data_IF_438539398514
#
_entry.id   IF_438539398514
#
_cell.length_a   1.000
_cell.length_b   1.000
_cell.length_c   1.000
_cell.angle_alpha   90.00
_cell.angle_beta   90.00
_cell.angle_gamma   90.00
#
_symmetry.space_group_name_H-M   'P 1'
#
loop_
_entity.id
_entity.type
_entity.pdbx_description
1 polymer ?
#
# COMPACT_ATOMS: atom_id res chain seq x y z
N UNK A 1 25.18 -38.63 -8.46
CA UNK A 1 25.80 -39.44 -9.01
C UNK A 1 25.43 -40.12 -10.16
N UNK A 2 25.82 -40.92 -10.41
CA UNK A 2 25.73 -41.89 -11.58
C UNK A 2 24.76 -42.94 -10.86
N UNK A 3 23.58 -43.34 -11.75
CA UNK A 3 22.92 -44.58 -11.30
C UNK A 3 22.83 -45.58 -12.06
N UNK A 4 23.21 -47.06 -12.06
CA UNK A 4 23.43 -47.86 -13.25
C UNK A 4 22.36 -48.80 -12.46
N UNK A 5 21.51 -49.70 -13.58
CA UNK A 5 20.42 -50.22 -13.26
C UNK A 5 21.20 -51.59 -14.14
N UNK A 6 21.22 -52.79 -12.89
CA UNK A 6 21.84 -54.37 -13.75
C UNK A 6 20.16 -55.33 -14.23
N UNK A 7 20.03 -55.41 -15.74
CA UNK A 7 19.60 -56.14 -16.33
C UNK A 7 19.78 -58.10 -15.58
N UNK A 8 18.66 -58.43 -15.10
CA UNK A 8 18.80 -59.62 -14.13
C UNK A 8 18.51 -60.53 -15.23
N UNK A 9 18.19 -60.35 -16.63
CA UNK A 9 18.44 -61.38 -17.89
C UNK A 9 19.59 -61.33 -18.13
N UNK A 10 20.06 -60.07 -18.83
CA UNK A 10 21.45 -60.24 -19.59
C UNK A 10 22.71 -60.44 -18.59
N UNK A 11 22.29 -59.78 -17.47
CA UNK A 11 23.96 -59.42 -16.47
C UNK A 11 24.47 -58.56 -16.78
N UNK A 12 23.87 -57.23 -17.46
CA UNK A 12 24.45 -55.96 -18.18
C UNK A 12 24.06 -54.94 -17.40
N UNK A 13 24.54 -53.73 -16.92
CA UNK A 13 24.54 -52.56 -16.13
C UNK A 13 24.15 -51.98 -17.28
N UNK A 14 23.05 -51.04 -17.19
CA UNK A 14 22.73 -49.70 -17.79
C UNK A 14 22.41 -48.74 -17.26
N UNK A 15 23.67 -47.95 -17.60
CA UNK A 15 23.06 -46.21 -16.62
C UNK A 15 21.60 -45.73 -17.20
N UNK A 16 21.19 -45.50 -15.92
CA UNK A 16 19.85 -44.74 -15.88
C UNK A 16 19.40 -43.71 -15.33
N UNK A 17 20.90 -42.90 -15.25
CA UNK A 17 20.45 -41.75 -14.08
C UNK A 17 21.74 -40.91 -14.57
N UNK A 18 21.19 -39.69 -14.58
CA UNK A 18 22.82 -38.75 -14.81
C UNK A 18 22.63 -37.21 -13.80
N UNK A 19 23.04 -36.94 -12.78
CA UNK A 19 22.77 -35.97 -11.83
C UNK A 19 22.37 -35.03 -12.70
N UNK A 20 21.95 -34.03 -12.24
CA UNK A 20 20.88 -32.63 -12.51
C UNK A 20 22.01 -32.01 -13.76
N UNK A 21 21.79 -31.61 -14.75
CA UNK A 21 22.08 -30.99 -15.97
C UNK A 21 23.13 -32.12 -16.90
N UNK A 22 22.99 -33.24 -16.93
CA UNK A 22 23.31 -34.62 -17.60
C UNK A 22 22.34 -35.16 -17.98
N UNK A 23 22.61 -35.54 -19.59
CA UNK A 23 21.92 -36.10 -20.24
C UNK A 23 22.13 -37.64 -20.10
N UNK A 24 21.57 -38.63 -19.91
CA UNK A 24 21.78 -39.97 -20.17
C UNK A 24 21.63 -40.35 -21.62
N UNK A 25 23.07 -40.94 -21.58
CA UNK A 25 23.04 -41.53 -23.12
C UNK A 25 23.72 -42.82 -23.25
N UNK A 26 22.58 -43.39 -23.65
CA UNK A 26 22.77 -45.30 -23.36
C UNK A 26 22.69 -45.80 -25.01
N UNK A 27 22.69 -45.64 -25.89
CA UNK A 27 22.97 -46.27 -27.20
C UNK A 27 23.25 -47.85 -27.00
N UNK A 28 24.57 -47.69 -26.64
CA UNK A 28 24.93 -49.23 -26.27
C UNK A 28 25.49 -50.02 -25.09
N UNK A 29 25.68 -51.13 -24.79
CA UNK A 29 26.40 -51.43 -23.41
C UNK A 29 27.63 -51.09 -23.39
N UNK A 30 28.10 -50.70 -24.32
CA UNK A 30 29.58 -50.14 -24.58
C UNK A 30 29.61 -48.55 -24.47
N UNK A 31 28.52 -47.75 -24.69
CA UNK A 31 28.64 -46.50 -24.78
C UNK A 31 27.73 -45.39 -23.91
N UNK A 32 27.42 -46.03 -22.60
CA UNK A 32 26.84 -45.56 -21.59
C UNK A 32 27.77 -44.19 -20.84
N UNK A 33 27.13 -43.14 -20.90
CA UNK A 33 27.57 -41.99 -20.35
C UNK A 33 26.74 -41.26 -20.13
N UNK A 34 26.87 -39.82 -19.54
CA UNK A 34 26.01 -38.68 -18.90
C UNK A 34 27.23 -37.64 -19.53
N UNK A 35 25.96 -37.16 -20.70
CA UNK A 35 26.47 -35.87 -21.51
C UNK A 35 26.36 -34.68 -20.60
N UNK A 36 27.41 -33.78 -20.53
CA UNK A 36 26.77 -32.30 -20.20
C UNK A 36 26.45 -31.58 -20.86
N UNK A 37 25.61 -30.51 -20.56
CA UNK A 37 25.33 -29.72 -21.37
C UNK A 37 26.10 -28.37 -21.42
N UNK A 38 25.96 -28.15 -22.25
CA UNK A 38 27.11 -26.87 -23.03
C UNK A 38 26.47 -25.57 -22.51
N UNK A 39 26.91 -24.35 -22.10
CA UNK A 39 27.12 -23.27 -21.36
C UNK A 39 25.64 -22.26 -22.23
N UNK A 40 24.88 -22.86 -23.25
CA UNK A 40 23.90 -22.00 -23.86
C UNK A 40 22.81 -22.93 -23.84
N UNK A 41 22.67 -24.08 -22.59
CA UNK A 41 21.58 -24.71 -22.85
C UNK A 41 21.59 -25.48 -21.39
N UNK A 42 20.56 -26.85 -21.37
CA UNK A 42 20.29 -27.03 -19.63
C UNK A 42 19.54 -28.46 -19.87
N UNK A 43 19.40 -28.99 -18.74
CA UNK A 43 19.13 -30.24 -18.72
C UNK A 43 17.98 -30.31 -17.46
N UNK A 44 16.90 -30.52 -17.16
CA UNK A 44 16.30 -30.83 -15.95
C UNK A 44 16.51 -31.94 -15.93
N UNK A 45 15.65 -33.27 -16.19
CA UNK A 45 15.71 -34.31 -16.22
C UNK A 45 16.80 -35.20 -17.27
N UNK A 46 17.67 -35.98 -16.39
CA UNK A 46 18.22 -36.69 -17.37
C UNK A 46 17.90 -37.74 -18.98
N UNK A 47 16.53 -37.41 -18.46
CA UNK A 47 15.59 -38.20 -20.02
C UNK A 47 15.03 -37.52 -21.06
N UNK A 48 15.47 -35.87 -20.57
CA UNK A 48 14.83 -35.34 -21.84
C UNK A 48 14.77 -35.22 -22.70
N UNK A 49 13.89 -35.83 -23.62
CA UNK A 49 13.50 -35.90 -25.12
C UNK A 49 14.03 -37.61 -25.65
N UNK A 50 14.16 -38.55 -23.98
CA UNK A 50 14.06 -39.67 -24.66
C UNK A 50 13.07 -40.70 -25.07
N UNK A 51 13.52 -41.97 -25.46
CA UNK A 51 12.05 -42.87 -25.35
C UNK A 51 12.56 -43.74 -24.87
N UNK A 52 11.58 -44.57 -24.52
CA UNK A 52 11.39 -45.94 -23.35
C UNK A 52 12.42 -46.80 -22.90
N UNK A 53 13.46 -46.83 -24.51
CA UNK A 53 14.62 -48.04 -24.72
C UNK A 53 15.80 -47.98 -24.58
N UNK A 54 15.79 -46.79 -25.30
CA UNK A 54 17.24 -46.31 -25.08
C UNK A 54 17.36 -44.98 -25.72
N UNK A 55 18.00 -44.25 -25.25
CA UNK A 55 18.26 -42.90 -25.12
C UNK A 55 19.86 -42.20 -25.95
N UNK A 56 19.80 -42.25 -27.21
CA UNK A 56 20.74 -41.69 -28.90
C UNK A 56 21.07 -40.61 -27.97
N UNK A 57 22.45 -40.34 -27.94
CA UNK A 57 22.99 -38.41 -28.36
C UNK A 57 21.85 -37.76 -28.56
N UNK A 58 21.69 -36.56 -28.12
CA UNK A 58 20.25 -35.72 -27.95
C UNK A 58 21.17 -34.50 -27.73
N UNK A 59 20.33 -33.25 -28.28
CA UNK A 59 20.61 -31.79 -28.13
C UNK A 59 19.85 -31.71 -26.49
N UNK A 60 20.78 -30.88 -26.01
CA UNK A 60 20.11 -30.35 -24.40
C UNK A 60 19.07 -29.16 -24.96
N UNK A 61 17.92 -28.53 -23.81
CA UNK A 61 17.06 -28.02 -23.88
C UNK A 61 17.41 -26.36 -24.32
N UNK A 62 17.50 -25.90 -25.69
CA UNK A 62 17.92 -24.24 -25.43
C UNK A 62 17.17 -23.48 -24.56
N UNK A 63 18.47 -22.70 -23.65
CA UNK A 63 18.28 -21.27 -23.02
C UNK A 63 17.40 -20.75 -23.23
N UNK A 64 15.67 -20.45 -22.09
CA UNK A 64 15.26 -19.10 -22.43
C UNK A 64 15.50 -17.66 -22.69
N UNK A 65 14.86 -17.27 -23.19
CA UNK A 65 15.97 -15.33 -23.45
C UNK A 65 15.77 -15.12 -22.28
N UNK A 66 14.73 -15.22 -21.33
CA UNK A 66 14.96 -14.48 -19.85
C UNK A 66 15.76 -15.30 -19.08
N UNK A 67 16.65 -16.19 -19.12
CA UNK A 67 17.46 -16.70 -18.65
C UNK A 67 19.04 -17.38 -19.05
N UNK A 68 20.16 -16.59 -18.07
CA UNK A 68 21.42 -17.67 -18.77
C UNK A 68 21.65 -18.23 -18.06
N UNK A 69 21.73 -19.58 -18.70
CA UNK A 69 22.06 -21.03 -18.60
C UNK A 69 24.17 -21.02 -18.55
N UNK A 70 24.17 -21.73 -17.14
CA UNK A 70 26.14 -21.76 -17.40
C UNK A 70 26.51 -22.92 -17.77
N UNK A 71 25.53 -24.01 -18.48
CA UNK A 71 25.47 -25.17 -18.69
C UNK A 71 24.58 -26.18 -17.38
N UNK A 72 24.75 -27.39 -18.14
CA UNK A 72 24.01 -28.20 -16.96
C UNK A 72 22.54 -27.94 -16.44
N UNK A 73 22.45 -27.20 -14.93
CA UNK A 73 20.90 -27.45 -14.67
C UNK A 73 21.23 -25.69 -13.86
N UNK A 74 22.29 -25.34 -13.82
CA UNK A 74 22.31 -23.52 -13.24
C UNK A 74 22.07 -22.81 -14.26
N UNK A 75 21.05 -22.05 -13.80
CA UNK A 75 20.69 -20.63 -14.97
C UNK A 75 20.44 -19.96 -13.72
N UNK A 76 20.14 -18.45 -14.11
CA UNK A 76 19.41 -17.49 -13.25
C UNK A 76 19.20 -16.38 -14.39
N UNK A 77 18.23 -15.42 -13.42
CA UNK A 77 17.97 -14.71 -14.38
C UNK A 77 18.86 -13.88 -15.41
N UNK A 78 18.08 -13.35 -16.92
CA UNK A 78 19.06 -12.67 -17.54
C UNK A 78 19.73 -11.07 -16.71
N UNK A 79 18.01 -10.71 -16.36
CA UNK A 79 18.12 -9.13 -16.00
C UNK A 79 17.96 -8.98 -14.32
N UNK A 80 19.02 -8.70 -13.68
CA UNK A 80 19.10 -8.65 -12.59
C UNK A 80 18.07 -7.59 -11.71
N UNK A 81 17.51 -8.34 -10.53
CA UNK A 81 15.95 -8.03 -9.79
C UNK A 81 14.35 -7.98 -10.90
N UNK A 82 14.47 -8.61 -12.36
CA UNK A 82 13.02 -8.77 -12.74
C UNK A 82 12.05 -9.55 -12.34
N UNK A 83 12.45 -10.65 -10.71
CA UNK A 83 11.91 -11.17 -9.89
C UNK A 83 11.19 -12.00 -10.88
N UNK A 84 11.68 -12.93 -11.63
CA UNK A 84 11.44 -13.80 -12.50
C UNK A 84 10.72 -15.10 -11.83
N UNK A 85 10.28 -15.98 -11.95
CA UNK A 85 9.80 -16.94 -11.35
C UNK A 85 9.41 -17.96 -12.53
N UNK A 86 9.93 -19.32 -12.26
CA UNK A 86 10.25 -20.07 -13.26
C UNK A 86 9.59 -21.87 -12.27
N UNK A 87 8.56 -22.63 -13.48
CA UNK A 87 8.44 -23.87 -12.80
C UNK A 87 8.76 -24.80 -13.77
N UNK A 88 8.61 -25.77 -13.62
CA UNK A 88 9.31 -27.28 -14.42
C UNK A 88 7.83 -27.34 -15.14
N UNK A 89 7.62 -27.63 -16.00
CA UNK A 89 7.01 -28.51 -17.06
C UNK A 89 7.15 -29.62 -17.84
N UNK A 90 6.04 -30.47 -18.28
CA UNK A 90 6.32 -31.59 -19.02
C UNK A 90 5.92 -31.05 -20.24
N UNK A 91 6.73 -31.10 -21.63
CA UNK A 91 5.98 -31.06 -23.28
C UNK A 91 6.33 -32.29 -23.51
N UNK A 92 5.24 -32.67 -24.53
CA UNK A 92 5.99 -33.98 -25.24
C UNK A 92 5.85 -33.16 -26.71
N UNK A 93 7.75 -34.02 -26.16
CA UNK A 93 8.68 -33.72 -27.90
C UNK A 93 8.86 -34.94 -29.05
N UNK A 94 8.64 -35.07 -30.03
CA UNK A 94 9.19 -35.40 -30.98
C UNK A 94 9.66 -37.10 -30.36
N UNK A 95 10.47 -37.21 -29.63
CA UNK A 95 11.16 -38.36 -29.28
C UNK A 95 10.57 -38.97 -28.09
N UNK A 96 10.08 -38.56 -27.21
CA UNK A 96 9.43 -38.65 -25.85
C UNK A 96 9.31 -37.78 -25.16
N UNK A 97 9.00 -37.34 -23.73
CA UNK A 97 8.48 -36.41 -22.89
C UNK A 97 9.80 -35.79 -22.19
N UNK A 98 9.71 -34.19 -22.32
CA UNK A 98 11.08 -32.99 -22.03
C UNK A 98 10.16 -32.41 -20.95
N UNK A 99 11.20 -32.12 -19.85
CA UNK A 99 10.95 -31.42 -18.67
C UNK A 99 11.91 -30.13 -19.52
N UNK A 100 10.61 -29.01 -19.47
CA UNK A 100 11.16 -27.23 -19.92
C UNK A 100 11.00 -26.70 -18.28
N UNK A 101 11.91 -25.45 -18.29
CA UNK A 101 11.65 -24.24 -17.43
C UNK A 101 10.63 -23.74 -18.37
N UNK A 102 9.47 -22.77 -17.69
CA UNK A 102 8.11 -22.17 -18.07
C UNK A 102 8.53 -20.69 -17.30
N UNK A 103 8.24 -19.64 -17.80
CA UNK A 103 7.98 -18.51 -16.75
C UNK A 103 6.86 -18.50 -16.27
N UNK A 104 6.56 -18.33 -14.75
CA UNK A 104 5.51 -18.08 -14.37
C UNK A 104 5.18 -16.54 -14.03
N UNK A 105 6.34 -15.94 -13.36
CA UNK A 105 5.94 -14.68 -12.77
C UNK A 105 7.09 -13.61 -13.12
N UNK A 106 6.52 -12.54 -13.46
CA UNK A 106 7.65 -11.22 -13.65
C UNK A 106 7.27 -10.04 -12.34
N UNK A 107 7.65 -9.31 -11.98
CA UNK A 107 8.02 -8.36 -10.89
C UNK A 107 8.01 -7.30 -11.60
N UNK A 108 7.03 -6.48 -10.55
CA UNK A 108 6.42 -4.91 -11.13
C UNK A 108 7.37 -4.85 -11.77
N UNK A 109 7.11 -4.06 -12.74
CA UNK A 109 7.92 -3.34 -13.89
C UNK A 109 8.57 -3.85 -15.00
N UNK A 110 7.87 -5.21 -14.83
CA UNK A 110 8.30 -6.07 -16.19
C UNK A 110 7.27 -6.80 -16.49
N UNK A 111 7.13 -6.90 -18.11
CA UNK A 111 5.98 -7.99 -18.65
C UNK A 111 6.25 -9.33 -19.50
N UNK A 112 5.26 -9.96 -18.65
CA UNK A 112 5.70 -11.34 -18.87
C UNK A 112 5.39 -11.91 -20.37
N UNK A 113 6.87 -12.25 -20.70
CA UNK A 113 6.58 -12.48 -22.63
C UNK A 113 6.69 -13.93 -22.22
N UNK A 114 5.35 -14.88 -22.65
CA UNK A 114 5.57 -16.42 -23.28
C UNK A 114 5.43 -16.15 -24.22
N UNK A 115 6.19 -17.12 -25.27
CA UNK A 115 6.37 -17.66 -26.26
C UNK A 115 5.49 -19.24 -27.06
N UNK A 116 5.69 -19.18 -27.87
CA UNK A 116 5.14 -20.70 -28.38
C UNK A 116 5.51 -21.99 -27.59
N UNK A 117 7.20 -21.67 -27.89
CA UNK A 117 8.08 -22.37 -26.91
C UNK A 117 8.65 -22.04 -25.78
N UNK A 118 8.98 -22.59 -24.94
CA UNK A 118 9.67 -22.55 -23.30
C UNK A 118 11.11 -21.41 -23.80
N UNK A 119 11.98 -21.69 -24.89
CA UNK A 119 13.04 -21.02 -24.98
C UNK A 119 12.84 -19.57 -25.29
N UNK A 120 11.57 -19.13 -25.48
CA UNK A 120 10.66 -17.64 -26.04
C UNK A 120 10.72 -16.86 -25.15
N UNK A 121 10.38 -17.47 -23.60
CA UNK A 121 9.73 -16.82 -21.97
C UNK A 121 10.79 -15.63 -21.72
N UNK A 122 10.43 -14.94 -21.27
CA UNK A 122 11.23 -13.79 -20.77
C UNK A 122 10.51 -12.67 -20.32
N UNK A 123 11.26 -12.09 -18.81
CA UNK A 123 10.63 -11.13 -18.40
C UNK A 123 11.08 -9.47 -19.19
N UNK A 124 10.29 -8.98 -19.64
CA UNK A 124 11.13 -7.50 -20.54
C UNK A 124 10.16 -6.22 -19.51
N UNK A 125 11.08 -5.33 -19.33
CA UNK A 125 11.14 -4.37 -18.36
C UNK A 125 9.94 -3.53 -19.60
N UNK A 126 9.40 -2.64 -18.49
CA UNK A 126 8.42 -1.78 -19.13
C UNK A 126 8.68 -0.76 -20.05
N UNK A 127 9.49 -0.57 -21.05
CA UNK A 127 9.94 0.97 -22.18
C UNK A 127 9.40 2.40 -21.29
N UNK A 128 10.42 2.95 -21.48
CA UNK A 128 10.30 4.52 -20.82
C UNK A 128 9.35 5.50 -21.32
N UNK A 129 8.32 5.72 -20.36
CA UNK A 129 7.11 6.52 -20.42
C UNK A 129 6.00 5.79 -19.92
N UNK A 130 6.62 4.06 -19.61
CA UNK A 130 5.10 3.22 -19.44
C UNK A 130 5.38 2.89 -17.86
N UNK A 131 4.73 1.94 -17.47
CA UNK A 131 4.99 1.61 -16.29
C UNK A 131 3.98 0.04 -15.78
N UNK A 132 4.47 -0.51 -14.47
CA UNK A 132 3.23 -1.59 -13.86
C UNK A 132 4.06 -1.94 -12.68
N UNK A 133 2.86 -1.57 -12.29
CA UNK A 133 3.05 -1.68 -10.70
C UNK A 133 2.67 -3.07 -9.95
N UNK A 134 2.54 -4.16 -10.89
CA UNK A 134 1.74 -5.08 -10.52
C UNK A 134 3.03 -5.99 -10.61
N UNK A 135 3.13 -7.32 -9.84
CA UNK A 135 3.48 -8.32 -10.39
C UNK A 135 2.78 -9.28 -11.49
N UNK A 136 3.33 -9.31 -13.01
CA UNK A 136 3.23 -10.44 -13.99
C UNK A 136 3.16 -11.47 -13.60
N UNK A 137 2.27 -12.07 -13.84
CA UNK A 137 1.66 -13.93 -13.19
C UNK A 137 1.05 -14.63 -14.58
N UNK A 138 1.27 -15.20 -15.11
CA UNK A 138 0.99 -16.38 -15.47
C UNK A 138 -0.23 -17.30 -14.97
N UNK A 139 -1.26 -16.80 -15.44
CA UNK A 139 -2.37 -17.51 -15.31
C UNK A 139 -3.04 -18.57 -16.28
N UNK A 140 -2.98 -20.03 -16.33
CA UNK A 140 -3.53 -20.96 -17.51
C UNK A 140 -4.94 -20.69 -17.96
N UNK A 141 -5.62 -20.43 -19.65
CA UNK A 141 -6.99 -20.30 -19.23
C UNK A 141 -7.31 -21.20 -18.83
N UNK A 142 -8.30 -20.79 -17.84
CA UNK A 142 -8.75 -22.04 -17.03
C UNK A 142 -9.89 -23.01 -18.28
N UNK A 143 -10.32 -22.99 -19.17
CA UNK A 143 -10.71 -23.35 -20.12
C UNK A 143 -10.19 -22.62 -22.01
N UNK A 144 -9.24 -22.92 -22.50
CA UNK A 144 -9.09 -22.50 -23.49
C UNK A 144 -8.67 -23.64 -24.40
N UNK A 145 -9.45 -23.66 -25.54
CA UNK A 145 -9.38 -24.62 -26.58
C UNK A 145 -7.90 -24.45 -27.08
N UNK A 146 -7.17 -25.52 -27.30
CA UNK A 146 -5.79 -25.95 -27.59
C UNK A 146 -5.11 -25.07 -29.46
N UNK A 147 -5.99 -24.22 -29.59
CA UNK A 147 -5.44 -23.45 -30.94
C UNK A 147 -4.92 -22.33 -30.85
N UNK A 148 -4.84 -21.48 -29.44
CA UNK A 148 -4.58 -20.05 -29.32
C UNK A 148 -3.32 -20.14 -28.50
N UNK A 149 -2.07 -20.52 -29.14
CA UNK A 149 -1.26 -19.56 -28.78
C UNK A 149 -1.14 -18.09 -28.48
N UNK A 150 -1.95 -17.63 -27.65
CA UNK A 150 -2.36 -16.23 -27.22
C UNK A 150 -1.04 -16.01 -26.44
N UNK A 151 -0.15 -15.58 -27.13
CA UNK A 151 1.28 -14.66 -27.38
C UNK A 151 0.73 -13.63 -26.94
N UNK A 152 1.12 -13.22 -25.13
CA UNK A 152 0.52 -12.01 -24.74
C UNK A 152 0.93 -11.60 -26.09
N UNK A 153 0.59 -10.14 -26.65
CA UNK A 153 1.32 -9.41 -28.04
C UNK A 153 1.31 -8.44 -27.35
N UNK A 154 0.71 -7.70 -26.64
CA UNK A 154 0.57 -6.13 -26.36
C UNK A 154 1.41 -6.22 -25.01
N UNK A 155 2.55 -4.82 -25.01
CA UNK A 155 2.90 -4.14 -23.75
C UNK A 155 1.60 -3.58 -23.37
N UNK A 156 0.04 -3.86 -23.81
CA UNK A 156 -0.90 -3.83 -22.90
C UNK A 156 -0.69 -4.08 -20.71
N UNK A 157 0.12 -4.81 -20.60
CA UNK A 157 0.76 -4.79 -19.64
C UNK A 157 1.39 -3.29 -18.68
N UNK A 158 1.91 -2.49 -19.83
CA UNK A 158 2.44 -1.35 -19.29
C UNK A 158 1.76 -0.58 -19.79
N UNK A 159 1.28 0.12 -18.43
CA UNK A 159 0.17 1.44 -18.42
C UNK A 159 1.00 2.47 -18.79
N UNK A 160 0.59 3.33 -19.59
CA UNK A 160 1.29 4.89 -19.95
C UNK A 160 1.22 5.64 -18.53
N UNK A 161 2.87 6.43 -18.36
CA UNK A 161 3.04 7.19 -17.19
C UNK A 161 1.97 8.23 -16.80
N UNK A 162 1.38 8.11 -16.07
CA UNK A 162 0.16 9.14 -15.21
C UNK A 162 1.04 10.68 -15.59
N UNK A 163 -0.20 11.18 -15.95
CA UNK A 163 0.04 12.87 -15.89
C UNK A 163 0.66 13.44 -14.43
N UNK A 164 1.88 14.54 -14.57
CA UNK A 164 2.27 14.88 -13.39
C UNK A 164 3.59 13.75 -12.84
N UNK A 165 4.01 12.71 -13.63
CA UNK A 165 5.13 11.77 -13.02
C UNK A 165 6.38 11.61 -14.68
N UNK A 166 7.02 10.96 -13.69
CA UNK A 166 8.36 10.39 -14.85
C UNK A 166 8.75 8.88 -14.77
N UNK A 167 8.57 7.89 -15.69
CA UNK A 167 8.41 6.60 -15.44
C UNK A 167 9.68 6.42 -16.37
N UNK A 168 10.99 6.12 -15.72
CA UNK A 168 12.22 6.25 -16.42
C UNK A 168 11.86 4.45 -17.22
N UNK A 169 11.50 3.60 -16.83
CA UNK A 169 11.46 2.55 -17.13
C UNK A 169 10.95 1.69 -16.33
N UNK A 170 10.12 0.31 -16.20
CA UNK A 170 9.81 -0.49 -15.23
C UNK A 170 8.43 -0.21 -14.19
N UNK A 171 8.57 -0.49 -12.93
CA UNK A 171 7.82 -0.42 -12.48
C UNK A 171 7.82 1.12 -10.80
N UNK A 172 9.12 2.17 -11.59
CA UNK A 172 9.28 3.39 -10.85
C UNK A 172 8.39 4.74 -11.24
N UNK A 173 7.81 4.35 -11.02
CA UNK A 173 6.38 6.30 -11.15
C UNK A 173 7.31 6.97 -10.00
N UNK A 174 7.93 8.46 -10.48
CA UNK A 174 8.19 9.21 -9.36
C UNK A 174 7.61 10.34 -10.12
N UNK A 175 6.68 11.03 -9.39
CA UNK A 175 6.30 12.51 -9.35
C UNK A 175 7.14 13.45 -9.45
N UNK A 176 6.68 14.51 -10.88
CA UNK A 176 7.42 15.85 -10.61
C UNK A 176 7.31 16.74 -9.21
N UNK A 177 7.78 17.63 -9.55
CA UNK A 177 7.84 18.94 -8.11
C UNK A 177 6.76 18.99 -8.12
N UNK A 178 6.04 19.70 -7.44
CA UNK A 178 4.74 19.46 -6.78
C UNK A 178 3.45 18.50 -6.89
N UNK A 179 3.91 17.23 -6.97
CA UNK A 179 2.66 16.13 -7.69
C UNK A 179 3.36 15.16 -6.16
N UNK A 180 2.09 14.47 -5.73
CA UNK A 180 2.49 13.47 -4.90
C UNK A 180 1.75 12.11 -5.60
N UNK A 181 2.80 10.71 -5.28
CA UNK A 181 2.14 9.21 -5.47
C UNK A 181 1.37 9.29 -3.79
N UNK A 182 0.37 8.87 -4.75
CA UNK A 182 -0.46 8.08 -3.71
C UNK A 182 -0.42 6.80 -3.40
N UNK A 183 -1.65 6.18 -2.71
CA UNK A 183 -1.50 4.64 -2.99
C UNK A 183 -1.82 4.13 -4.59
N UNK A 184 -1.40 3.07 -4.48
CA UNK A 184 -2.11 1.68 -5.61
C UNK A 184 -3.59 1.66 -5.74
N UNK A 185 -4.45 2.22 -6.64
CA UNK A 185 -5.34 1.99 -6.43
C UNK A 185 -6.05 0.50 -7.06
N UNK A 186 -6.76 -0.08 -6.85
CA UNK A 186 -7.17 -1.42 -7.02
C UNK A 186 -8.55 -0.95 -8.34
N UNK A 187 -8.86 -0.70 -9.33
CA UNK A 187 -10.02 -0.72 -10.07
C UNK A 187 -10.74 -1.62 -10.67
N UNK A 188 -11.32 -1.90 -10.46
CA UNK A 188 -12.95 -2.88 -10.47
C UNK A 188 -13.41 -3.25 -12.05
N UNK A 189 -13.40 -3.79 -12.68
CA UNK A 189 -13.87 -3.80 -14.66
C UNK A 189 -14.76 -3.18 -14.41
N UNK A 190 -15.48 -2.47 -13.89
CA UNK A 190 -16.77 -1.56 -13.85
C UNK A 190 -15.86 -0.19 -13.67
N UNK A 191 -14.91 0.41 -13.56
CA UNK A 191 -13.89 1.29 -13.17
C UNK A 191 -13.30 1.90 -14.66
N UNK A 192 -13.61 0.99 -15.83
CA UNK A 192 -12.78 1.24 -16.75
C UNK A 192 -14.09 1.89 -18.04
N UNK A 193 -13.80 2.84 -19.39
CA UNK A 193 -14.66 3.36 -19.65
C UNK A 193 -14.11 2.58 -21.10
N UNK A 194 -15.17 2.15 -21.78
CA UNK A 194 -14.67 1.26 -22.54
C UNK A 194 -14.67 1.63 -23.98
N UNK A 195 -14.76 3.31 -24.23
CA UNK A 195 -15.11 3.76 -25.41
C UNK A 195 -13.18 4.40 -25.41
N UNK A 196 -13.10 4.99 -24.24
CA UNK A 196 -11.25 5.43 -23.69
C UNK A 196 -10.43 4.75 -23.41
N UNK A 197 -10.73 3.55 -23.32
CA UNK A 197 -9.24 2.35 -22.49
C UNK A 197 -9.02 3.26 -21.19
N UNK A 198 -9.53 4.15 -20.74
CA UNK A 198 -9.32 4.65 -19.66
C UNK A 198 -10.20 4.72 -18.17
N UNK A 199 -9.34 3.85 -17.10
CA UNK A 199 -10.03 4.06 -15.78
C UNK A 199 -10.17 5.16 -15.16
N UNK A 200 -11.68 5.10 -15.33
CA UNK A 200 -12.53 5.80 -14.51
C UNK A 200 -11.45 6.07 -12.63
N UNK A 201 -11.02 7.00 -12.10
CA UNK A 201 -10.14 6.61 -11.20
C UNK A 201 -11.45 6.58 -9.70
N UNK A 202 -12.35 7.43 -10.05
CA UNK A 202 -13.58 7.53 -9.05
C UNK A 202 -14.28 6.43 -7.93
N UNK A 203 -13.78 5.18 -9.19
CA UNK A 203 -14.61 4.13 -8.75
C UNK A 203 -13.54 2.44 -8.13
N UNK A 204 -12.01 3.32 -8.27
CA UNK A 204 -11.06 2.65 -7.93
C UNK A 204 -11.02 2.60 -6.43
N UNK A 205 -10.89 1.14 -5.86
CA UNK A 205 -10.67 1.19 -4.53
C UNK A 205 -9.19 1.49 -3.69
N UNK A 206 -8.84 2.10 -2.39
CA UNK A 206 -7.50 2.01 -2.07
C UNK A 206 -7.73 0.74 -1.72
N UNK A 207 -6.04 0.02 -2.22
CA UNK A 207 -5.52 -0.97 -1.51
C UNK A 207 -5.53 -0.81 0.47
N UNK A 208 -6.41 -1.04 0.77
CA UNK A 208 -6.51 -1.21 2.09
C UNK A 208 -4.96 -2.28 2.44
N UNK A 209 -4.42 -1.78 3.14
CA UNK A 209 -3.41 -2.20 3.94
C UNK A 209 -3.87 -3.15 4.41
N UNK A 210 -3.91 -4.50 4.15
CA UNK A 210 -4.72 -5.42 4.65
C UNK A 210 -3.83 -6.49 4.87
N UNK A 211 -2.89 -6.54 6.15
CA UNK A 211 -2.22 -7.69 6.30
C UNK A 211 -3.12 -9.01 6.49
N UNK A 212 -4.17 -9.14 5.76
CA UNK A 212 -5.50 -10.91 5.49
C UNK A 212 -5.84 -10.88 3.99
N UNK A 213 -5.36 -11.77 4.19
CA UNK A 213 -5.24 -12.87 3.28
C UNK A 213 -7.09 -12.67 2.13
N UNK A 214 -7.61 -12.67 1.18
CA UNK A 214 -8.56 -12.50 0.98
C UNK A 214 -8.99 -13.90 -0.05
N UNK A 215 -9.23 -14.62 0.71
CA UNK A 215 -10.15 -15.95 0.81
C UNK A 215 -11.53 -15.66 0.47
N UNK A 216 -12.29 -16.04 -0.66
CA UNK A 216 -14.02 -16.19 -0.95
C UNK A 216 -14.60 -14.91 -1.16
N UNK A 217 -14.63 -14.43 -2.48
CA UNK A 217 -16.63 -14.04 -2.68
C UNK A 217 -16.69 -14.04 -3.71
N UNK A 218 -17.72 -14.92 -4.66
CA UNK A 218 -17.88 -15.44 -5.81
C UNK A 218 -19.08 -14.65 -6.31
N UNK A 219 -19.33 -14.49 -7.77
CA UNK A 219 -19.78 -14.30 -9.16
C UNK A 219 -20.89 -13.34 -9.39
N UNK A 220 -20.44 -12.63 -10.26
CA UNK A 220 -21.58 -12.70 -11.57
C UNK A 220 -20.11 -11.88 -12.78
N UNK A 221 -20.14 -12.25 -14.04
CA UNK A 221 -19.87 -11.66 -15.28
C UNK A 221 -20.70 -10.62 -15.40
N UNK A 222 -20.56 -9.20 -16.79
CA UNK A 222 -19.55 -9.48 -18.17
C UNK A 222 -19.53 -8.20 -18.75
N UNK A 223 -18.13 -7.58 -18.89
CA UNK A 223 -17.56 -7.11 -20.07
C UNK A 223 -18.20 -5.34 -20.36
N UNK A 224 -16.71 -4.76 -20.11
CA UNK A 224 -15.43 -4.56 -21.33
C UNK A 224 -15.19 -3.82 -21.00
N UNK A 225 -13.56 -3.78 -20.97
CA UNK A 225 -12.29 -2.56 -21.08
C UNK A 225 -10.98 -3.29 -21.71
N UNK A 226 -10.55 -3.32 -22.59
CA UNK A 226 -9.74 -3.46 -23.65
C UNK A 226 -8.94 -4.90 -22.76
N UNK A 227 -9.34 -6.40 -22.41
CA UNK A 227 -9.45 -7.93 -21.62
C UNK A 227 -9.78 -7.36 -20.56
N UNK A 228 -10.91 -6.84 -19.92
CA UNK A 228 -12.11 -6.71 -19.08
C UNK A 228 -11.53 -6.81 -17.76
N UNK A 229 -10.32 -6.14 -17.41
CA UNK A 229 -9.94 -5.67 -16.34
C UNK A 229 -9.15 -4.66 -15.92
N UNK A 230 -9.75 -3.97 -15.02
CA UNK A 230 -8.93 -2.76 -14.71
C UNK A 230 -7.59 -3.06 -13.48
N UNK A 231 -6.88 -2.88 -13.49
CA UNK A 231 -5.41 -2.90 -13.04
C UNK A 231 -4.54 -1.60 -12.28
N UNK A 232 -3.97 -2.18 -11.22
CA UNK A 232 -3.55 -1.40 -10.07
C UNK A 232 -2.86 0.24 -11.23
N UNK A 233 -3.10 1.23 -10.91
CA UNK A 233 -2.88 2.75 -11.71
C UNK A 233 -2.08 3.38 -10.55
N UNK A 234 -1.28 3.55 -10.72
CA UNK A 234 -0.09 4.84 -9.74
C UNK A 234 -0.77 6.39 -9.54
N UNK A 235 -1.67 6.20 -8.62
CA UNK A 235 -1.88 7.87 -8.68
C UNK A 235 -1.21 8.67 -8.37
N UNK A 236 -1.38 9.84 -9.18
CA UNK A 236 -0.15 10.98 -9.25
C UNK A 236 -1.00 12.08 -8.41
N UNK A 237 -1.46 12.95 -7.64
CA UNK A 237 -2.19 14.22 -7.80
C UNK A 237 -1.58 15.44 -7.59
N UNK A 238 -1.66 16.54 -7.68
CA UNK A 238 -1.40 17.68 -7.65
C UNK A 238 -1.55 18.13 -6.49
N UNK A 239 0.32 18.61 -5.37
CA UNK A 239 0.07 19.29 -4.12
C UNK A 239 -0.13 20.49 -4.69
N UNK A 240 -1.45 21.52 -3.66
CA UNK A 240 -1.18 23.03 -3.65
C UNK A 240 0.03 23.63 -3.17
N UNK A 241 0.53 24.50 -3.33
CA UNK A 241 1.46 25.32 -3.43
C UNK A 241 1.99 25.17 -2.13
N UNK A 242 3.53 25.08 -1.82
CA UNK A 242 4.04 25.01 -0.30
C UNK A 242 3.65 23.78 0.73
N UNK A 243 2.84 22.94 0.39
CA UNK A 243 2.65 21.63 1.14
C UNK A 243 2.93 20.30 0.96
N UNK A 244 3.69 20.32 -0.07
CA UNK A 244 4.47 19.34 -0.14
C UNK A 244 5.78 19.64 -0.56
N UNK A 245 7.06 18.93 -0.06
CA UNK A 245 8.57 19.22 -0.16
C UNK A 245 8.46 19.92 -1.74
N UNK A 246 9.24 20.48 -2.12
CA UNK A 246 9.78 20.91 -3.40
C UNK A 246 11.28 20.55 -3.59
N UNK A 247 11.54 19.35 -4.30
CA UNK A 247 12.79 18.50 -4.17
C UNK A 247 13.47 19.54 -5.03
N UNK A 248 14.65 20.24 -4.32
CA UNK A 248 15.38 20.13 -4.94
C UNK A 248 16.39 20.01 -5.84
N UNK A 249 16.10 20.26 -7.30
CA UNK A 249 16.26 19.42 -8.74
C UNK A 249 17.91 18.16 -8.80
N UNK A 250 18.15 18.02 -7.60
CA UNK A 250 19.47 16.73 -7.32
C UNK A 250 19.03 16.22 -6.17
N UNK A 251 17.76 16.05 -5.68
CA UNK A 251 17.65 15.13 -4.78
C UNK A 251 16.22 14.76 -5.04
N UNK A 252 15.93 13.74 -5.15
CA UNK A 252 14.95 12.54 -5.37
C UNK A 252 13.75 12.19 -4.13
N UNK A 253 13.66 13.82 -3.39
CA UNK A 253 12.85 13.36 -1.90
C UNK A 253 11.73 12.55 -2.03
N UNK A 254 11.34 11.40 -1.39
CA UNK A 254 10.25 10.57 -1.38
C UNK A 254 9.42 11.26 -0.78
N UNK A 255 8.16 11.17 -1.72
CA UNK A 255 6.82 11.38 -1.20
C UNK A 255 6.56 11.46 -0.28
N UNK A 256 7.12 12.37 0.62
CA UNK A 256 6.66 12.89 2.14
C UNK A 256 6.30 14.52 2.36
N UNK A 257 4.77 14.47 2.64
CA UNK A 257 4.59 15.83 3.31
C UNK A 257 5.16 16.31 3.87
N UNK A 258 5.36 18.42 3.81
CA UNK A 258 6.01 18.77 4.93
C UNK A 258 5.34 18.80 6.25
N UNK A 259 6.12 18.90 7.06
CA UNK A 259 6.27 18.78 8.72
C UNK A 259 4.79 19.20 9.13
N UNK A 260 4.41 18.58 9.99
CA UNK A 260 2.68 18.93 10.07
C UNK A 260 1.64 18.66 9.00
N UNK A 261 1.84 18.05 7.72
CA UNK A 261 1.07 17.70 6.88
C UNK A 261 0.54 15.98 6.36
N UNK A 262 -0.25 15.56 6.08
CA UNK A 262 -0.81 14.10 6.23
C UNK A 262 -1.99 14.23 4.39
N UNK A 263 -1.93 12.92 4.36
CA UNK A 263 -3.15 12.69 3.37
C UNK A 263 -2.15 12.50 1.85
N UNK A 264 -3.22 11.96 1.02
CA UNK A 264 -3.04 11.87 -0.78
C UNK A 264 -2.49 13.30 -1.02
N UNK A 265 -2.52 14.44 -0.88
CA UNK A 265 -2.36 15.55 -1.70
C UNK A 265 -1.69 16.37 -0.41
N UNK A 266 -1.10 15.49 0.98
CA UNK A 266 -0.23 16.71 1.91
C UNK A 266 -1.98 17.83 2.33
N UNK A 267 -2.74 17.94 1.84
CA UNK A 267 -3.56 18.66 2.74
C UNK A 267 -4.38 18.98 3.71
N UNK A 268 -4.21 17.78 4.56
CA UNK A 268 -4.73 17.16 6.02
C UNK A 268 -3.31 17.92 6.89
N UNK A 269 -3.92 18.03 8.51
CA UNK A 269 -2.73 17.99 9.25
C UNK A 269 -2.61 16.84 10.22
N UNK A 270 -1.54 16.51 10.10
CA UNK A 270 -1.26 15.69 11.30
C UNK A 270 -2.19 15.91 12.92
N UNK A 271 -2.30 14.76 13.50
CA UNK A 271 -2.64 14.71 15.19
C UNK A 271 -1.64 15.54 16.09
N UNK A 272 -2.44 16.92 16.44
CA UNK A 272 -1.53 17.77 17.37
C UNK A 272 -1.00 19.15 16.83
N UNK A 273 -1.23 18.92 15.48
CA UNK A 273 -1.19 19.99 14.60
C UNK A 273 -2.51 20.47 13.72
N UNK A 274 -2.84 22.04 14.12
CA UNK A 274 -3.92 22.75 13.40
C UNK A 274 -3.64 23.29 12.20
N UNK A 275 -4.79 23.47 11.13
CA UNK A 275 -4.52 24.48 9.76
C UNK A 275 -4.33 25.96 10.24
N UNK A 276 -3.26 26.19 10.10
CA UNK A 276 -3.15 27.99 9.87
C UNK A 276 -3.21 28.64 8.69
N UNK A 277 -4.42 28.79 7.84
CA UNK A 277 -4.24 29.69 6.26
C UNK A 277 -3.84 28.59 5.44
N UNK A 278 -2.37 28.22 5.37
CA UNK A 278 -2.10 27.32 4.13
C UNK A 278 -1.31 26.48 4.77
N UNK A 279 -0.88 26.61 6.11
CA UNK A 279 0.34 25.95 6.98
C UNK A 279 -0.24 24.52 8.19
N UNK A 280 -0.07 23.50 8.05
CA UNK A 280 -0.02 23.05 9.78
C UNK A 280 1.07 23.87 10.33
N UNK A 281 0.11 24.30 11.57
CA UNK A 281 0.91 24.18 12.95
C UNK A 281 0.98 23.59 13.90
N UNK A 282 1.89 23.51 14.73
CA UNK A 282 1.55 22.33 16.07
C UNK A 282 0.86 22.82 17.01
N UNK A 283 -0.13 22.37 17.34
CA UNK A 283 -0.89 23.19 18.71
C UNK A 283 -0.18 23.21 19.98
N UNK A 284 -0.07 24.22 20.23
CA UNK A 284 0.60 24.73 21.23
C UNK A 284 0.14 23.81 22.55
N UNK A 285 1.01 23.35 23.12
CA UNK A 285 0.30 21.98 24.07
C UNK A 285 -0.26 22.80 25.84
N UNK A 286 -0.32 23.89 25.42
CA UNK A 286 -1.03 24.82 26.57
C UNK A 286 -2.66 25.03 26.40
N UNK A 287 -3.34 23.91 25.83
CA UNK A 287 -4.49 23.38 25.30
C UNK A 287 -4.75 23.12 26.92
N UNK A 288 -3.98 22.59 27.80
CA UNK A 288 -3.92 21.73 29.07
C UNK A 288 -4.23 23.09 30.08
N UNK A 289 -3.71 24.07 29.73
CA UNK A 289 -3.68 25.41 30.46
C UNK A 289 -5.25 26.06 30.33
N UNK A 290 -5.77 25.97 28.73
CA UNK A 290 -6.67 26.58 28.77
C UNK A 290 -7.72 25.83 29.26
N UNK A 291 -8.01 24.38 29.51
CA UNK A 291 -8.89 23.74 29.77
C UNK A 291 -9.07 23.90 31.01
N UNK A 292 -8.07 23.60 32.53
CA UNK A 292 -7.67 24.08 33.76
C UNK A 292 -8.34 25.92 34.02
N UNK A 293 -8.20 26.75 33.34
CA UNK A 293 -9.15 27.91 33.14
C UNK A 293 -10.40 27.95 33.48
N UNK A 294 -10.96 27.25 32.04
CA UNK A 294 -12.28 26.99 32.10
C UNK A 294 -13.14 26.13 33.13
N UNK A 295 -12.45 25.11 33.38
CA UNK A 295 -12.97 24.26 34.82
C UNK A 295 -13.26 25.06 36.01
N UNK A 296 -11.97 26.18 36.31
CA UNK A 296 -11.42 27.14 37.63
C UNK A 296 -12.91 28.50 37.25
N UNK A 297 -13.13 28.51 36.22
CA UNK A 297 -14.28 29.16 35.73
C UNK A 297 -15.94 29.30 36.22
N UNK A 298 -15.86 27.38 35.64
CA UNK A 298 -16.95 26.51 35.98
C UNK A 298 -17.71 26.56 37.51
N UNK A 299 -16.29 26.50 37.95
CA UNK A 299 -16.71 26.26 39.88
C UNK A 299 -17.00 27.53 40.13
N UNK A 300 -16.40 28.34 39.84
CA UNK A 300 -16.27 29.57 40.81
C UNK A 300 -18.31 30.10 40.53
N UNK A 301 -18.38 30.45 39.13
CA UNK A 301 -19.98 30.17 38.37
C UNK A 301 -20.56 29.25 39.57
N UNK A 302 -20.50 28.12 39.91
CA UNK A 302 -21.03 27.16 40.79
C UNK A 302 -21.25 27.59 42.06
N UNK A 303 -20.09 27.83 42.19
CA UNK A 303 -20.19 28.38 43.98
C UNK A 303 -20.81 29.89 43.96
N UNK A 304 -20.73 30.52 43.27
CA UNK A 304 -21.96 31.87 43.01
C UNK A 304 -23.27 31.68 43.07
N UNK A 305 -23.49 30.84 42.24
CA UNK A 305 -25.17 30.31 42.17
C UNK A 305 -25.84 29.84 42.71
N UNK A 306 -24.46 28.79 44.08
CA UNK A 306 -25.03 27.78 44.88
C UNK A 306 -25.25 29.27 46.53
N UNK A 307 -24.39 30.11 46.17
CA UNK A 307 -24.67 31.06 47.38
C UNK A 307 -25.61 31.94 47.01
N UNK A 308 -25.97 31.95 45.79
CA UNK A 308 -27.20 33.25 45.59
C UNK A 308 -28.24 32.09 45.72
N UNK A 309 -28.38 30.77 45.52
CA UNK A 309 -29.69 29.97 45.94
C UNK A 309 -30.04 29.81 47.69
N UNK A 310 -28.50 29.70 48.02
CA UNK A 310 -28.79 29.80 49.64
C UNK A 310 -29.16 30.79 50.55
N UNK A 311 -28.59 31.84 50.13
CA UNK A 311 -28.37 33.35 51.00
C UNK A 311 -29.56 33.92 51.12
N UNK A 312 -30.92 33.36 50.79
CA UNK A 312 -32.55 34.12 51.10
C UNK A 312 -32.78 33.34 52.30
N UNK A 313 -32.29 31.81 51.77
CA UNK A 313 -32.61 31.08 53.16
C UNK A 313 -31.97 30.88 54.63
N UNK A 314 -30.50 31.52 54.62
CA UNK A 314 -29.76 31.90 55.54
C UNK A 314 -30.32 33.23 55.87
N UNK A 315 -30.88 33.31 55.67
CA UNK A 315 -31.50 35.40 55.83
C UNK A 315 -32.82 35.01 57.05
N UNK A 316 -33.49 33.81 56.47
CA UNK A 316 -34.64 33.69 57.66
C UNK A 316 -34.16 32.94 58.66
N UNK A 317 -33.26 31.79 58.84
CA UNK A 317 -32.72 31.23 60.02
C UNK A 317 -31.53 32.32 60.61
N UNK A 318 -31.77 32.63 61.85
CA UNK A 318 -30.84 33.11 62.80
C UNK A 318 -30.37 32.58 62.95
N UNK A 319 -29.75 31.51 63.19
CA UNK A 319 -28.85 30.55 63.64
C UNK A 319 -27.33 30.96 63.12
N UNK A 320 -27.02 31.91 63.31
CA UNK A 320 -25.51 32.80 62.86
C UNK A 320 -24.42 32.51 63.22
N UNK A 321 -24.28 31.87 64.61
CA UNK A 321 -23.10 31.53 65.51
C UNK A 321 -21.76 30.62 64.87
N UNK A 322 -22.79 29.39 64.48
CA UNK A 322 -21.88 28.37 63.54
C UNK A 322 -21.16 28.60 62.00
N UNK A 323 -22.27 29.38 61.16
CA UNK A 323 -21.69 29.62 59.99
C UNK A 323 -20.80 30.45 60.15
N UNK A 324 -20.79 31.36 60.64
CA UNK A 324 -19.84 32.40 60.61
C UNK A 324 -18.02 32.11 61.20
N UNK A 325 -17.99 31.25 61.67
CA UNK A 325 -16.70 30.08 61.86
C UNK A 325 -16.17 30.02 60.62
N UNK A 326 -17.52 29.17 59.29
CA UNK A 326 -17.21 28.20 58.44
C UNK A 326 -16.71 29.10 57.25
N UNK A 327 -17.85 30.75 56.99
CA UNK A 327 -17.06 31.66 56.39
C UNK A 327 -16.07 32.33 56.51
N UNK A 328 -15.96 32.43 57.43
CA UNK A 328 -14.22 33.41 57.77
C UNK A 328 -13.37 32.13 58.42
N UNK A 329 -13.26 30.38 57.99
CA UNK A 329 -12.21 29.65 57.81
C UNK A 329 -12.03 29.85 56.22
N UNK A 330 -13.39 29.81 55.04
CA UNK A 330 -13.18 29.99 53.60
C UNK A 330 -12.82 31.07 53.33
N UNK A 331 -13.12 31.88 53.81
CA UNK A 331 -12.26 33.74 53.79
C UNK A 331 -10.82 33.55 53.61
N UNK A 332 -10.69 33.31 54.87
CA UNK A 332 -9.12 33.13 55.02
C UNK A 332 -8.30 32.01 54.48
N UNK A 333 -9.16 30.82 53.64
CA UNK A 333 -8.74 30.24 52.56
C UNK A 333 -8.37 31.05 51.08
N UNK A 334 -9.37 31.74 50.79
CA UNK A 334 -9.71 32.54 49.70
C UNK A 334 -9.04 33.07 49.94
N UNK A 335 -8.20 34.24 50.74
CA UNK A 335 -7.08 35.27 51.18
C UNK A 335 -5.84 34.31 50.91
N UNK A 336 -5.28 33.60 51.73
CA UNK A 336 -4.32 32.43 51.33
C UNK A 336 -3.85 32.04 49.82
N UNK A 337 -5.03 31.82 49.30
CA UNK A 337 -5.23 30.65 47.78
C UNK A 337 -4.92 32.60 46.85
N UNK A 338 -5.49 33.84 47.06
CA UNK A 338 -5.45 34.96 46.67
C UNK A 338 -3.99 35.42 46.53
N UNK A 339 -3.16 35.23 48.12
CA UNK A 339 -1.87 35.61 47.66
C UNK A 339 -1.02 34.66 47.65
N UNK A 340 -1.34 33.47 47.62
CA UNK A 340 -0.56 32.20 46.92
C UNK A 340 -0.29 32.79 45.55
N UNK A 341 -1.67 32.05 44.63
CA UNK A 341 -2.06 32.57 43.10
C UNK A 341 -1.43 34.29 43.36
N UNK A 342 -0.83 34.80 42.38
CA UNK A 342 -0.72 36.24 41.84
C UNK A 342 -1.95 36.57 41.05
N UNK A 343 -2.75 36.33 41.37
CA UNK A 343 -4.20 35.95 40.88
C UNK A 343 -4.07 37.48 39.63
N UNK A 344 -3.93 38.74 39.98
CA UNK A 344 -3.73 40.05 39.58
C UNK A 344 -2.60 39.77 38.56
N UNK A 345 -1.25 39.24 38.54
CA UNK A 345 -0.04 38.78 37.02
C UNK A 345 -0.99 37.83 36.36
N UNK A 346 -1.37 37.15 36.91
CA UNK A 346 -2.42 35.94 36.17
C UNK A 346 -3.35 36.59 35.31
N UNK A 347 -4.22 37.34 35.80
CA UNK A 347 -5.22 37.89 35.26
C UNK A 347 -4.69 38.76 34.32
N UNK A 348 -3.75 39.84 34.44
CA UNK A 348 -3.03 40.96 33.70
C UNK A 348 -2.50 40.20 32.43
N UNK A 349 -1.82 39.19 32.79
CA UNK A 349 -1.12 38.27 31.65
C UNK A 349 -2.13 37.66 31.15
N UNK A 350 -3.31 36.97 31.43
CA UNK A 350 -3.80 36.88 30.80
C UNK A 350 -5.19 37.44 29.79
N UNK A 351 -5.28 38.82 30.50
CA UNK A 351 -5.89 40.03 29.60
C UNK A 351 -4.93 40.96 28.47
N UNK A 352 -3.56 40.61 28.96
CA UNK A 352 -2.75 41.00 27.69
C UNK A 352 -1.97 40.39 26.52
N UNK A 353 -2.60 38.68 26.89
CA UNK A 353 -2.53 38.64 25.65
C UNK A 353 -3.75 38.64 24.85
N UNK A 354 -4.29 39.46 24.14
CA UNK A 354 -5.24 40.28 23.46
C UNK A 354 -6.36 39.11 22.80
N UNK A 355 -6.36 37.60 22.48
CA UNK A 355 -7.49 37.22 21.90
C UNK A 355 -8.58 36.81 23.19
N UNK A 356 -8.59 36.95 24.36
CA UNK A 356 -9.69 36.36 25.25
C UNK A 356 -11.18 37.13 24.42
N UNK A 357 -11.07 37.95 24.72
CA UNK A 357 -11.98 38.64 24.19
C UNK A 357 -12.67 38.48 22.46
N UNK A 358 -11.42 37.66 21.92
CA UNK A 358 -11.83 37.41 20.51
C UNK A 358 -12.62 35.62 20.64
N UNK A 359 -12.04 34.96 21.54
CA UNK A 359 -12.48 33.77 21.68
C UNK A 359 -13.58 33.95 22.62
N UNK A 360 -13.95 34.31 23.18
CA UNK A 360 -15.70 34.69 23.93
C UNK A 360 -16.48 35.31 22.98
N UNK A 361 -15.86 36.05 22.30
CA UNK A 361 -17.09 36.26 20.67
C UNK A 361 -17.06 35.25 19.80
N UNK A 362 -16.25 34.05 19.70
CA UNK A 362 -16.33 33.29 18.92
C UNK A 362 -17.57 32.14 19.63
N UNK A 363 -17.50 31.97 20.91
CA UNK A 363 -17.92 31.01 21.60
C UNK A 363 -19.73 31.22 21.65
N UNK A 364 -20.05 33.32 21.99
CA UNK A 364 -21.34 33.55 21.99
C UNK A 364 -21.80 33.74 20.27
N UNK A 365 -20.60 33.96 19.53
CA UNK A 365 -21.38 33.47 18.06
C UNK A 365 -21.35 32.24 17.41
N UNK A 366 -21.20 31.46 18.21
CA UNK A 366 -21.51 29.74 17.79
C UNK A 366 -22.64 29.58 18.88
N UNK A 367 -22.84 29.79 19.87
CA UNK A 367 -24.12 29.50 20.64
C UNK A 367 -25.67 30.42 19.83
N UNK A 368 -24.88 31.48 19.43
CA UNK A 368 -26.35 31.84 18.84
C UNK A 368 -26.61 31.37 17.33
N UNK A 369 -25.68 31.05 16.74
CA UNK A 369 -25.85 29.78 15.63
C UNK A 369 -26.32 28.52 15.92
N UNK A 370 -25.69 28.18 16.54
CA UNK A 370 -26.39 26.48 17.25
C UNK A 370 -28.05 26.22 17.93
N UNK A 371 -28.18 27.53 18.88
CA UNK A 371 -29.28 27.71 19.52
C UNK A 371 -30.46 28.14 18.44
N UNK A 372 -29.94 29.17 17.11
CA UNK A 372 -30.91 29.37 16.60
C UNK A 372 -30.99 28.25 15.44
N UNK A 373 -30.05 27.64 14.77
CA UNK A 373 -30.39 26.29 14.39
C UNK A 373 -31.50 25.20 14.87
N UNK A 374 -31.18 24.76 16.63
CA UNK A 374 -31.63 23.90 17.11
C UNK A 374 -33.33 24.46 17.03
N UNK A 375 -33.37 25.72 17.46
CA UNK A 375 -35.09 26.34 17.30
C UNK A 375 -35.45 26.11 16.39
N UNK A 376 -35.03 26.49 15.09
CA UNK A 376 -35.64 26.83 13.34
C UNK A 376 -35.63 24.83 12.78
N UNK A 377 -34.62 24.00 12.99
CA UNK A 377 -34.55 23.14 12.21
C UNK A 377 -35.32 21.46 13.12
N UNK A 378 -34.94 22.03 14.11
CA UNK A 378 -35.25 20.36 14.99
C UNK A 378 -34.57 19.55 14.72
N UNK A 379 -32.99 19.57 14.19
CA UNK A 379 -32.62 18.59 13.87
C UNK A 379 -32.12 18.02 15.31
N UNK A 380 -32.35 16.64 15.05
CA UNK A 380 -32.11 15.54 16.51
C UNK A 380 -30.29 15.16 16.41
N UNK A 381 -29.67 15.82 16.95
CA UNK A 381 -27.93 15.76 17.04
C UNK A 381 -27.69 14.18 16.98
N UNK A 382 -26.79 13.53 16.13
CA UNK A 382 -26.54 12.37 16.10
C UNK A 382 -25.75 11.97 18.20
N UNK A 383 -25.89 10.73 18.21
CA UNK A 383 -25.78 10.41 19.49
C UNK A 383 -24.76 10.93 19.95
N UNK A 384 -23.37 10.57 19.06
CA UNK A 384 -22.01 10.74 19.30
C UNK A 384 -21.85 12.41 19.91
N UNK A 385 -22.24 13.29 19.33
CA UNK A 385 -22.38 14.48 19.98
C UNK A 385 -23.13 14.86 20.95
N UNK A 386 -23.95 14.48 20.68
CA UNK A 386 -25.14 14.66 22.32
C UNK A 386 -24.01 14.04 23.70
N UNK A 387 -23.47 13.06 23.77
CA UNK A 387 -22.61 12.32 24.61
C UNK A 387 -21.28 12.87 24.99
N UNK A 388 -20.76 14.22 24.34
CA UNK A 388 -19.66 14.76 24.29
C UNK A 388 -20.02 16.51 25.31
N UNK A 389 -21.15 16.31 25.55
CA UNK A 389 -21.16 17.67 26.15
C UNK A 389 -22.14 17.20 27.85
#
# INVERSE_FOLDING_TARGET
GWVYQLDVVTGQSHLVGCPRGFLVVNDSVATQTCFECPPTSYSVSPFDNCGVKSCVSRECNKCPQGLTCFGGSNFESSEAGDGSVWENVLEQGSLGKTMRVRLTSCAAGYVLVRGASPDQDACVACPSGTYSVTRATYRPPVMASESSSALVRDFDLCLACPPGAVCSSGGDVKPYNRFWRGSNMLCGPDSCNPLSGQCDQTKCLEEERSGQDPATSGRRQQQQCAGGKCRMVAMVYRCPPGVCFESNASSFVNNTCREGHMGPTCALCKGGWAMEARFCRECESGAQDAYALLVVCLLIVLLFLAWYSWAPLVAEVGCFSGVQSIVQSVIDMMDKVSTAMDVKEVVMKLMSKGNLLGYVKVLIGFWQVAGSFNLVFAVEWPKQLRDMW
#
